data_IF_431478718331
#
_entry.id   IF_431478718331
#
_cell.length_a   1.000
_cell.length_b   1.000
_cell.length_c   1.000
_cell.angle_alpha   90.00
_cell.angle_beta   90.00
_cell.angle_gamma   90.00
#
_symmetry.space_group_name_H-M   'P 1'
#
loop_
_entity.id
_entity.type
_entity.pdbx_description
1 polymer ?
#
# COMPACT_ATOMS: atom_id res chain seq x y z
N UNK A 1 -0.32 22.91 -1.30
CA UNK A 1 -0.03 22.40 -0.35
C UNK A 1 -0.68 22.61 1.30
N UNK A 2 -1.25 21.78 2.27
CA UNK A 2 -1.85 22.24 3.05
C UNK A 2 -0.53 22.50 4.09
N UNK A 3 -0.25 24.00 4.17
CA UNK A 3 1.07 24.65 5.04
C UNK A 3 1.43 24.13 6.14
N UNK A 4 1.72 22.80 6.19
CA UNK A 4 2.31 21.73 6.98
C UNK A 4 4.34 22.04 7.58
N UNK A 5 4.89 21.79 8.32
CA UNK A 5 6.00 22.00 8.49
C UNK A 5 6.48 20.74 8.38
N UNK A 6 7.05 19.75 7.57
CA UNK A 6 7.34 18.69 6.87
C UNK A 6 9.00 18.98 6.45
N UNK A 7 9.96 17.35 7.25
CA UNK A 7 11.18 17.17 6.45
C UNK A 7 10.73 15.54 6.05
N UNK A 8 11.60 15.48 4.70
CA UNK A 8 11.95 14.29 3.86
C UNK A 8 12.64 13.66 4.72
N UNK A 9 12.88 12.43 5.15
CA UNK A 9 13.97 11.60 5.02
C UNK A 9 13.80 10.39 4.46
N UNK A 10 14.73 10.07 3.77
CA UNK A 10 15.58 9.39 2.60
C UNK A 10 16.26 8.54 3.30
N UNK A 11 16.91 7.18 2.36
CA UNK A 11 18.12 6.58 2.88
C UNK A 11 19.49 7.35 3.08
N UNK A 12 19.91 8.29 2.48
CA UNK A 12 20.78 9.23 1.96
C UNK A 12 21.32 9.96 3.41
N UNK A 13 19.76 10.54 4.49
CA UNK A 13 19.47 11.48 4.67
C UNK A 13 19.03 11.03 6.56
N UNK A 14 19.18 9.83 6.50
CA UNK A 14 18.03 9.15 7.70
C UNK A 14 19.05 9.22 8.91
N UNK A 15 20.53 9.05 9.07
CA UNK A 15 21.40 9.31 10.19
C UNK A 15 21.22 10.85 10.47
N UNK A 16 20.90 11.33 10.05
CA UNK A 16 21.19 13.04 10.42
C UNK A 16 19.34 13.25 11.58
N UNK A 17 18.81 12.02 11.39
CA UNK A 17 17.66 12.21 12.22
C UNK A 17 17.81 11.80 13.46
N UNK A 18 18.86 10.83 13.80
CA UNK A 18 18.87 10.25 14.86
C UNK A 18 19.22 10.80 16.07
N UNK A 19 18.06 10.40 17.17
CA UNK A 19 17.97 10.96 18.14
C UNK A 19 16.63 12.52 18.15
N UNK A 20 16.29 12.45 16.71
CA UNK A 20 15.39 13.76 16.98
C UNK A 20 13.97 13.65 17.26
N UNK A 21 13.50 14.43 17.26
CA UNK A 21 11.63 14.34 18.18
C UNK A 21 11.28 15.09 16.97
N UNK A 22 9.78 14.61 16.82
CA UNK A 22 9.16 14.88 15.89
C UNK A 22 7.28 14.78 16.48
N UNK A 23 6.17 15.39 16.11
CA UNK A 23 4.80 15.50 16.68
C UNK A 23 4.82 14.06 15.93
N UNK A 24 4.47 14.00 14.29
CA UNK A 24 4.58 12.59 13.14
C UNK A 24 5.25 12.23 12.98
N UNK A 25 5.32 11.16 12.55
CA UNK A 25 6.36 10.06 11.72
C UNK A 25 5.19 9.82 10.61
N UNK A 26 5.33 9.61 9.35
CA UNK A 26 4.81 8.96 8.80
C UNK A 26 5.60 8.14 7.67
N UNK A 27 5.82 6.89 8.22
CA UNK A 27 6.66 6.17 7.10
C UNK A 27 6.28 5.75 6.15
N UNK A 28 6.73 5.66 5.10
CA UNK A 28 6.72 4.91 3.63
C UNK A 28 7.47 4.28 3.34
N UNK A 29 8.84 3.44 4.08
CA UNK A 29 9.59 2.73 3.84
C UNK A 29 9.63 1.70 3.58
N UNK A 30 10.41 0.67 3.00
CA UNK A 30 10.29 -0.88 2.97
C UNK A 30 10.42 -1.44 1.11
N UNK A 31 10.14 -2.68 0.97
CA UNK A 31 10.17 -2.88 -0.03
C UNK A 31 8.96 -3.02 -1.04
N UNK A 32 8.46 -2.46 -1.76
CA UNK A 32 7.63 -2.45 -3.02
C UNK A 32 7.02 -3.39 -4.00
N UNK A 33 8.44 -4.31 -3.73
CA UNK A 33 8.71 -5.11 -5.18
C UNK A 33 8.33 -6.70 -4.59
N UNK A 34 7.34 -7.34 -4.74
CA UNK A 34 7.13 -8.80 -4.20
C UNK A 34 7.83 -9.52 -4.80
N UNK A 35 7.93 -9.44 -5.88
CA UNK A 35 8.80 -10.86 -6.37
C UNK A 35 10.65 -10.75 -5.71
N UNK A 36 10.84 -9.52 -5.41
CA UNK A 36 12.37 -9.68 -4.73
C UNK A 36 12.40 -9.83 -2.62
N UNK A 37 10.95 -9.89 -2.48
CA UNK A 37 10.85 -10.91 -1.11
C UNK A 37 10.91 -12.73 -1.55
N UNK A 38 10.89 -13.09 -2.25
CA UNK A 38 10.98 -14.33 -2.98
C UNK A 38 12.59 -14.85 -3.22
N UNK A 39 13.33 -13.29 -4.16
CA UNK A 39 14.94 -13.99 -4.38
C UNK A 39 15.54 -13.78 -3.40
N UNK A 40 15.39 -12.54 -2.14
CA UNK A 40 16.26 -11.65 -1.50
C UNK A 40 15.57 -11.65 0.09
N UNK A 41 15.08 -12.98 0.57
CA UNK A 41 14.41 -12.31 1.84
C UNK A 41 15.09 -11.97 2.83
N UNK A 42 16.86 -11.80 3.14
CA UNK A 42 16.98 -11.28 3.80
C UNK A 42 17.02 -9.78 3.27
N UNK A 43 17.79 -9.42 2.14
CA UNK A 43 17.46 -8.12 1.99
C UNK A 43 15.75 -7.04 2.32
N UNK A 44 14.72 -8.13 1.87
CA UNK A 44 13.49 -7.71 1.80
C UNK A 44 13.33 -7.42 3.20
N UNK A 45 13.66 -8.61 4.61
CA UNK A 45 13.53 -8.55 5.98
C UNK A 45 14.21 -6.83 6.70
N UNK A 46 15.70 -6.56 5.77
CA UNK A 46 16.40 -5.50 6.03
C UNK A 46 15.63 -4.59 5.56
N UNK A 47 14.87 -4.23 4.95
CA UNK A 47 14.34 -3.02 4.23
C UNK A 47 13.16 -2.77 4.33
N UNK A 48 12.37 -3.76 5.19
CA UNK A 48 10.94 -3.77 5.46
C UNK A 48 11.18 -3.98 7.24
N UNK A 49 11.32 -4.69 7.62
CA UNK A 49 11.24 -4.81 8.93
C UNK A 49 11.86 -3.91 9.63
N UNK A 50 13.22 -4.56 9.36
CA UNK A 50 14.65 -3.39 10.64
C UNK A 50 14.37 -2.38 10.51
N UNK A 51 14.79 -1.73 8.86
CA UNK A 51 14.51 -0.36 8.86
C UNK A 51 13.50 0.19 9.73
N UNK A 52 12.38 -0.27 10.00
CA UNK A 52 11.52 0.14 9.94
C UNK A 52 11.30 0.26 11.83
N UNK A 53 11.69 -1.05 12.76
CA UNK A 53 12.43 -1.18 13.35
C UNK A 53 13.52 -0.01 13.85
N UNK A 54 14.39 0.36 13.40
CA UNK A 54 15.32 1.36 13.26
C UNK A 54 14.41 2.74 13.63
N UNK A 55 13.85 2.85 12.86
CA UNK A 55 13.35 4.26 13.09
C UNK A 55 12.63 4.39 14.28
N UNK A 56 12.02 3.42 14.78
CA UNK A 56 11.31 3.65 15.90
C UNK A 56 11.98 3.59 16.77
N UNK A 57 12.99 3.22 16.98
CA UNK A 57 14.42 3.55 18.39
C UNK A 57 15.13 4.70 18.45
N UNK A 58 14.98 5.50 16.79
CA UNK A 58 16.27 6.92 16.65
C UNK A 58 15.47 7.65 16.51
N UNK A 59 13.63 7.95 16.27
CA UNK A 59 13.33 9.21 15.97
C UNK A 59 12.11 8.87 17.43
N UNK A 60 12.29 9.85 17.95
CA UNK A 60 10.92 10.21 18.91
C UNK A 60 9.66 10.78 18.36
N UNK A 61 8.65 10.36 18.51
CA UNK A 61 7.41 10.63 17.81
C UNK A 61 6.29 10.62 18.77
N UNK A 62 5.25 11.48 19.12
CA UNK A 62 4.34 11.32 19.52
C UNK A 62 3.15 10.56 18.53
N UNK A 63 3.19 10.25 17.04
CA UNK A 63 2.45 9.54 16.50
C UNK A 63 3.23 8.91 15.61
N UNK A 64 3.12 7.56 15.25
CA UNK A 64 4.00 6.85 14.45
C UNK A 64 2.57 6.37 13.59
N UNK A 65 2.81 6.66 11.97
CA UNK A 65 1.80 6.68 11.01
C UNK A 65 2.69 5.48 9.67
N UNK A 66 2.50 4.09 9.70
CA UNK A 66 3.36 2.85 8.97
C UNK A 66 2.27 2.80 7.52
N UNK A 67 2.99 2.52 6.42
CA UNK A 67 2.33 2.31 5.45
C UNK A 67 2.48 0.72 5.20
N UNK A 68 1.78 0.12 5.79
CA UNK A 68 1.85 -1.39 5.58
C UNK A 68 1.22 -1.64 3.69
N UNK A 69 0.69 -3.10 3.43
CA UNK A 69 0.43 -3.48 2.09
C UNK A 69 -0.87 -4.60 2.81
N UNK A 70 -1.88 -4.87 2.20
CA UNK A 70 -2.98 -5.73 1.83
C UNK A 70 -2.03 -7.15 1.79
N UNK A 71 -1.35 -7.14 1.14
CA UNK A 71 -0.41 -8.32 1.31
C UNK A 71 -0.02 -8.95 2.30
N UNK A 72 -0.69 -8.61 3.67
CA UNK A 72 -0.39 -8.91 4.80
C UNK A 72 -1.68 -10.19 5.25
N UNK A 73 -2.62 -10.14 4.20
CA UNK A 73 -3.83 -11.30 4.27
C UNK A 73 -3.21 -12.49 3.33
N UNK A 74 -3.31 -13.43 4.05
CA UNK A 74 -2.55 -14.60 3.18
C UNK A 74 -4.10 -14.61 1.94
N UNK A 75 -5.18 -14.16 2.26
CA UNK A 75 -5.84 -14.73 0.65
C UNK A 75 -6.56 -13.06 0.66
N UNK A 76 -6.48 -12.17 -0.54
CA UNK A 76 -7.03 -10.80 -0.45
C UNK A 76 -8.24 -11.39 -1.82
N UNK A 77 -9.00 -12.11 -2.02
CA UNK A 77 -10.08 -12.51 -3.06
C UNK A 77 -11.64 -11.73 -1.85
N UNK A 78 -11.60 -12.26 -1.29
CA UNK A 78 -12.73 -12.06 -0.08
C UNK A 78 -12.61 -11.25 0.91
N UNK A 79 -13.76 -10.24 0.88
CA UNK A 79 -14.09 -8.79 1.65
C UNK A 79 -14.06 -9.50 3.70
N UNK A 80 -14.61 -10.80 3.83
CA UNK A 80 -14.74 -11.40 4.96
C UNK A 80 -13.64 -12.00 5.71
N UNK A 81 -12.30 -12.36 4.78
CA UNK A 81 -11.02 -12.59 5.75
C UNK A 81 -10.06 -11.16 5.40
N UNK A 82 -10.43 -10.29 4.75
CA UNK A 82 -9.82 -8.79 4.56
C UNK A 82 -10.04 -7.53 5.30
N UNK A 83 -11.01 -8.09 6.77
CA UNK A 83 -11.54 -7.26 7.88
C UNK A 83 -10.20 -7.05 8.46
N UNK A 84 -9.68 -5.48 8.73
CA UNK A 84 -9.07 -5.41 10.16
C UNK A 84 -8.50 -6.34 11.18
N UNK A 85 -9.38 -6.50 11.79
CA UNK A 85 -9.26 -7.21 12.89
C UNK A 85 -9.37 -8.60 12.36
N UNK A 86 -9.58 -9.51 11.58
CA UNK A 86 -9.33 -11.18 11.11
C UNK A 86 -7.74 -11.15 11.67
N UNK A 87 -7.67 -12.84 11.95
CA UNK A 87 -7.05 -12.92 12.66
C UNK A 87 -5.94 -13.58 11.19
N UNK A 88 -4.63 -13.30 11.35
CA UNK A 88 -3.48 -13.35 10.28
C UNK A 88 -2.80 -14.62 10.27
N UNK A 89 -2.67 -15.78 9.65
CA UNK A 89 -1.71 -16.65 9.61
C UNK A 89 -0.19 -16.56 9.22
N UNK A 90 0.40 -16.38 9.96
CA UNK A 90 1.73 -16.06 9.58
C UNK A 90 2.44 -16.91 8.44
N UNK A 91 1.65 -18.26 8.60
CA UNK A 91 2.25 -19.58 8.48
C UNK A 91 1.64 -19.55 6.45
N UNK A 92 0.92 -19.07 6.31
CA UNK A 92 -0.03 -19.19 4.81
C UNK A 92 0.66 -17.70 4.13
N UNK A 93 1.03 -16.64 4.90
CA UNK A 93 1.75 -15.12 4.13
C UNK A 93 2.73 -15.60 3.32
N UNK A 94 2.76 -14.80 2.25
CA UNK A 94 3.91 -14.50 1.25
C UNK A 94 4.83 -14.08 1.84
N UNK A 95 6.31 -14.20 1.70
CA UNK A 95 7.22 -13.96 2.14
C UNK A 95 7.20 -12.12 2.41
N UNK A 96 6.69 -11.54 1.35
CA UNK A 96 6.36 -9.96 1.50
C UNK A 96 5.42 -9.86 2.47
N UNK A 97 4.06 -10.46 2.41
CA UNK A 97 3.24 -10.14 3.09
C UNK A 97 3.57 -10.03 4.70
N UNK A 98 4.43 -11.29 4.93
CA UNK A 98 5.03 -11.79 6.42
C UNK A 98 5.73 -10.72 6.66
N UNK A 99 7.05 -10.10 5.79
CA UNK A 99 7.93 -8.91 6.19
C UNK A 99 6.25 -8.01 6.61
N UNK A 100 5.83 -7.20 5.82
CA UNK A 100 4.95 -6.48 6.24
C UNK A 100 4.28 -6.29 7.55
N UNK A 101 3.69 -7.73 7.69
CA UNK A 101 3.20 -8.04 9.07
C UNK A 101 3.95 -8.07 10.14
N UNK A 102 5.27 -8.38 9.81
CA UNK A 102 6.00 -8.24 11.14
C UNK A 102 6.45 -6.92 11.61
N UNK A 103 6.80 -5.86 10.44
CA UNK A 103 6.69 -4.57 10.39
C UNK A 103 5.44 -3.86 11.20
N UNK A 104 4.55 -4.41 11.21
CA UNK A 104 3.05 -3.60 12.00
C UNK A 104 3.29 -4.20 13.38
N UNK A 105 4.20 -5.45 13.57
CA UNK A 105 3.99 -5.90 14.80
C UNK A 105 5.15 -4.72 15.66
N UNK A 106 6.16 -4.45 14.84
CA UNK A 106 7.39 -3.33 15.62
C UNK A 106 6.57 -2.59 15.85
N UNK A 107 5.68 -1.48 14.98
CA UNK A 107 5.19 -0.59 15.47
C UNK A 107 4.38 -0.75 15.95
N UNK A 108 3.13 -1.51 16.62
CA UNK A 108 2.09 -1.82 17.89
C UNK A 108 2.86 -1.93 18.84
N UNK A 109 4.02 -2.30 19.04
CA UNK A 109 4.83 -2.94 20.27
C UNK A 109 5.76 -1.83 20.64
N UNK A 110 5.92 -0.33 19.81
CA UNK A 110 7.09 0.26 20.01
C UNK A 110 6.58 1.72 20.11
N UNK A 111 5.33 2.33 19.26
CA UNK A 111 5.10 3.40 19.13
C UNK A 111 3.57 3.57 20.16
N UNK A 112 4.03 4.92 20.60
CA UNK A 112 2.98 4.91 22.14
C UNK A 112 1.69 5.28 21.20
N UNK A 113 1.74 6.02 19.98
CA UNK A 113 0.11 6.28 19.31
C UNK A 113 0.80 5.95 18.25
N UNK A 114 -0.03 5.15 17.57
CA UNK A 114 0.42 4.86 16.08
C UNK A 114 -1.33 4.57 15.35
N UNK A 115 -0.84 4.59 13.48
CA UNK A 115 -1.81 4.41 12.83
C UNK A 115 -0.95 3.39 11.96
N UNK A 116 -2.32 2.32 11.23
CA UNK A 116 -1.12 1.24 9.94
C UNK A 116 -2.18 1.30 8.82
N UNK A 117 -2.10 1.90 7.93
CA UNK A 117 -2.65 1.84 6.85
C UNK A 117 -2.08 0.63 6.10
N UNK A 118 -2.83 -0.83 5.74
CA UNK A 118 -2.69 -1.33 4.87
C UNK A 118 -3.16 -1.09 3.41
N UNK A 119 -2.29 -0.34 2.47
CA UNK A 119 -2.41 0.13 1.24
C UNK A 119 -2.79 -0.78 0.35
N UNK A 120 -3.78 -1.01 -0.41
CA UNK A 120 -4.05 -1.27 -1.76
C UNK A 120 -2.95 -1.07 -3.04
N UNK A 121 -3.74 -1.64 -4.66
CA UNK A 121 -3.05 0.08 -5.44
C UNK A 121 -3.08 0.85 -5.77
N UNK A 122 -2.59 1.65 -6.38
CA UNK A 122 -2.14 2.68 -6.54
C UNK A 122 -2.53 3.11 -8.47
N UNK A 123 -3.16 4.30 -8.40
CA UNK A 123 -3.41 4.71 -9.70
C UNK A 123 -2.46 6.44 -9.39
N UNK A 124 -2.46 7.68 -10.39
CA UNK A 124 -2.07 8.35 -10.20
C UNK A 124 -0.70 8.91 -10.74
N UNK A 125 -0.15 10.13 -10.61
CA UNK A 125 1.13 10.64 -11.16
C UNK A 125 2.30 10.36 -10.74
N UNK A 126 3.04 9.70 -11.21
CA UNK A 126 4.72 9.05 -11.10
C UNK A 126 4.28 7.48 -10.78
N UNK A 127 3.61 6.90 -11.03
CA UNK A 127 3.31 5.57 -11.41
C UNK A 127 4.07 4.87 -12.13
N UNK A 128 4.97 3.87 -11.71
CA UNK A 128 6.17 3.45 -12.36
C UNK A 128 5.97 1.59 -12.70
N UNK A 129 5.03 1.27 -12.22
CA UNK A 129 4.72 -0.04 -11.97
C UNK A 129 3.72 -0.27 -12.25
N UNK A 130 2.79 -1.81 -12.22
CA UNK A 130 1.98 -2.55 -11.58
C UNK A 130 1.00 -2.82 -12.58
N UNK A 131 -0.17 -3.46 -12.89
CA UNK A 131 -0.86 -3.86 -13.95
C UNK A 131 -1.02 -3.01 -15.31
N UNK A 132 -1.64 -1.80 -14.68
CA UNK A 132 -2.26 -1.06 -15.59
C UNK A 132 -1.07 0.06 -16.25
N UNK A 133 -0.10 0.73 -15.50
CA UNK A 133 1.27 1.04 -16.12
C UNK A 133 1.36 -0.17 -17.12
N UNK A 134 1.48 -1.52 -17.14
CA UNK A 134 2.12 -2.36 -17.82
C UNK A 134 1.36 -2.43 -19.19
N UNK A 135 0.23 -2.16 -18.96
CA UNK A 135 -1.15 -1.69 -19.94
C UNK A 135 -1.13 -0.58 -20.59
N UNK A 136 -0.97 0.70 -19.79
CA UNK A 136 -0.52 1.55 -20.38
C UNK A 136 0.76 2.34 -21.23
N UNK A 137 1.66 1.60 -21.00
CA UNK A 137 3.53 1.38 -21.70
C UNK A 137 3.58 0.35 -22.75
N UNK A 138 2.42 -0.41 -23.06
CA UNK A 138 2.79 -1.66 -23.64
C UNK A 138 3.85 -2.63 -23.19
N UNK A 139 4.05 -3.03 -22.46
CA UNK A 139 5.15 -4.33 -21.55
C UNK A 139 3.85 -5.27 -21.43
N UNK A 140 4.56 -6.09 -21.09
CA UNK A 140 3.87 -7.69 -21.30
C UNK A 140 3.30 -7.58 -19.41
N UNK A 141 1.71 -8.04 -19.84
CA UNK A 141 1.03 -8.50 -18.84
C UNK A 141 1.20 -9.76 -17.83
N UNK A 142 1.57 -9.72 -16.60
CA UNK A 142 2.05 -10.97 -15.77
C UNK A 142 0.82 -11.80 -15.10
N UNK A 143 -0.20 -10.79 -15.36
CA UNK A 143 -1.82 -11.25 -14.86
C UNK A 143 -2.39 -11.30 -15.99
N UNK A 144 -3.51 -12.69 -15.75
CA UNK A 144 -5.05 -12.79 -16.75
C UNK A 144 -5.81 -11.37 -16.65
N UNK A 145 -6.15 -11.32 -17.60
CA UNK A 145 -6.90 -9.77 -17.57
C UNK A 145 -8.52 -9.90 -17.32
N UNK A 146 -8.41 -11.41 -17.01
CA UNK A 146 -9.77 -11.51 -15.91
C UNK A 146 -9.44 -11.09 -14.24
N UNK A 147 -8.35 -11.00 -13.52
CA UNK A 147 -8.09 -10.62 -12.84
C UNK A 147 -8.59 -9.41 -12.43
N UNK A 148 -9.28 -9.36 -11.03
CA UNK A 148 -10.01 -8.58 -10.44
C UNK A 148 -9.32 -7.59 -9.46
N UNK A 149 -8.84 -6.26 -9.53
CA UNK A 149 -7.98 -5.23 -8.67
C UNK A 149 -9.17 -4.38 -8.14
N UNK A 150 -8.67 -3.62 -7.42
CA UNK A 150 -8.62 -2.16 -6.57
C UNK A 150 -7.28 -1.79 -6.66
N UNK A 151 -8.10 0.04 -6.71
CA UNK A 151 -7.16 0.71 -7.00
C UNK A 151 -7.49 1.91 -6.46
N UNK A 152 -6.58 2.89 -5.80
CA UNK A 152 -6.73 3.78 -5.28
C UNK A 152 -5.95 4.97 -5.70
N UNK A 153 -6.51 6.59 -6.16
CA UNK A 153 -5.51 7.31 -6.59
C UNK A 153 -4.89 7.82 -5.70
N UNK A 154 -3.16 7.77 -6.08
CA UNK A 154 -2.29 8.33 -5.04
C UNK A 154 -2.28 9.97 -4.15
N UNK A 155 -3.15 10.89 -4.84
CA UNK A 155 -2.92 11.82 -4.16
C UNK A 155 -4.34 11.69 -3.11
N UNK A 156 -5.28 10.89 -3.71
CA UNK A 156 -6.49 10.57 -2.57
C UNK A 156 -6.01 9.66 -1.24
N UNK A 157 -5.14 9.18 -1.85
CA UNK A 157 -4.48 7.85 -0.31
C UNK A 157 -3.81 9.15 0.82
N UNK A 158 -2.77 9.94 0.10
CA UNK A 158 -1.97 10.70 0.36
C UNK A 158 -2.50 11.95 1.30
N UNK A 159 -3.90 12.29 0.82
CA UNK A 159 -4.68 13.30 1.40
C UNK A 159 -5.71 12.19 2.67
N UNK A 160 -6.10 11.52 2.86
CA UNK A 160 -7.04 10.68 3.78
C UNK A 160 -5.55 10.21 4.53
N UNK A 161 -4.25 9.86 4.45
CA UNK A 161 -3.54 9.70 5.49
C UNK A 161 -2.83 11.09 6.21
N UNK A 162 -3.19 12.09 5.64
CA UNK A 162 -2.61 13.02 6.13
C UNK A 162 -3.84 13.71 7.02
N UNK A 163 -4.93 13.74 6.77
CA UNK A 163 -6.41 13.70 7.32
C UNK A 163 -6.16 13.13 8.64
N UNK A 164 -5.46 11.91 8.59
CA UNK A 164 -5.81 10.93 9.73
C UNK A 164 -4.22 11.48 10.81
N UNK A 165 -3.32 11.29 10.21
CA UNK A 165 -1.99 12.32 10.87
C UNK A 165 -2.66 13.84 11.95
N UNK A 166 -3.65 14.59 11.60
CA UNK A 166 -3.83 15.43 11.97
C UNK A 166 -5.21 15.24 12.99
N UNK A 167 -5.62 14.03 12.98
CA UNK A 167 -6.90 13.53 13.90
C UNK A 167 -6.32 13.35 15.41
N UNK A 168 -7.46 12.70 15.93
CA UNK A 168 -7.17 12.12 17.39
C UNK A 168 -7.09 10.85 17.15
N UNK A 169 -7.53 10.20 16.05
CA UNK A 169 -7.03 8.52 15.98
C UNK A 169 -6.04 8.04 16.09
N UNK A 170 -5.98 7.31 16.64
CA UNK A 170 -4.62 6.53 17.12
C UNK A 170 -4.88 4.71 17.36
N UNK A 171 -3.71 4.10 17.39
CA UNK A 171 -4.21 2.51 17.84
C UNK A 171 -5.02 1.90 17.04
N UNK A 172 -5.05 2.25 15.48
CA UNK A 172 -5.71 1.49 14.63
C UNK A 172 -5.25 1.25 13.08
N UNK A 173 -5.68 -0.04 12.59
CA UNK A 173 -5.50 -0.60 11.58
C UNK A 173 -6.82 -0.20 10.47
N UNK A 174 -6.51 0.45 9.49
CA UNK A 174 -7.24 0.75 8.12
C UNK A 174 -6.43 0.46 6.87
N UNK A 175 -7.74 -0.45 6.07
CA UNK A 175 -6.97 -1.09 4.67
C UNK A 175 -7.67 0.57 3.92
N UNK A 176 -6.65 0.69 2.98
CA UNK A 176 -6.79 2.01 2.14
C UNK A 176 -6.60 1.29 0.67
N UNK A 177 -7.76 1.37 0.34
CA UNK A 177 -7.73 0.87 -0.79
C UNK A 177 -9.07 1.21 -1.71
N UNK A 178 -9.18 1.51 -3.23
CA UNK A 178 -9.96 2.15 -3.81
C UNK A 178 -11.45 1.53 -3.44
N UNK A 179 -13.20 2.07 -3.70
CA UNK A 179 -13.74 1.29 -3.21
C UNK A 179 -14.26 0.63 -4.83
N UNK A 180 -14.77 -1.18 -4.67
CA UNK A 180 -15.05 -1.87 -5.75
C UNK A 180 -13.68 -1.91 -6.69
N UNK A 181 -14.23 -3.00 -7.28
CA UNK A 181 -13.25 -3.70 -8.63
C UNK A 181 -13.25 -3.00 -9.48
N UNK A 182 -12.02 -3.31 -10.54
CA UNK A 182 -12.21 -3.03 -11.72
C UNK A 182 -11.32 -4.33 -12.44
N UNK A 183 -11.82 -4.99 -13.55
CA UNK A 183 -10.81 -6.28 -14.26
C UNK A 183 -9.80 -5.25 -14.80
N UNK A 184 -8.70 -6.12 -15.55
CA UNK A 184 -7.47 -5.62 -16.26
C UNK A 184 -8.17 -6.18 -17.76
N UNK A 185 -8.99 -6.37 -17.73
CA UNK A 185 -9.51 -6.76 -19.51
C UNK A 185 -10.64 -5.38 -19.40
N UNK A 186 -11.30 -4.73 -18.54
CA UNK A 186 -12.06 -3.43 -18.99
C UNK A 186 -10.74 -2.10 -19.22
N UNK A 187 -10.13 -2.10 -18.55
CA UNK A 187 -8.88 -1.30 -18.59
C UNK A 187 -8.22 -1.18 -20.00
N UNK A 188 -8.22 -2.40 -20.57
CA UNK A 188 -7.54 -2.75 -21.87
C UNK A 188 -8.48 -2.46 -22.65
N UNK A 189 -9.50 -3.03 -22.74
CA UNK A 189 -10.73 -2.24 -22.93
C UNK A 189 -10.48 -0.31 -23.72
N UNK A 190 -10.39 -0.43 -22.28
CA UNK A 190 -10.71 1.47 -22.24
C UNK A 190 -9.44 1.90 -22.50
N UNK A 191 -8.40 1.53 -22.62
CA UNK A 191 -7.16 2.05 -23.39
C UNK A 191 -7.07 1.11 -24.87
N UNK A 192 -7.61 0.35 -25.83
CA UNK A 192 -7.30 0.42 -26.86
C UNK A 192 -6.65 0.18 -27.43
N UNK A 193 -5.43 -0.70 -26.61
CA UNK A 193 -4.06 -1.11 -26.38
C UNK A 193 -3.92 -2.37 -26.87
N UNK A 194 -3.41 -3.09 -27.76
CA UNK A 194 -2.81 -4.38 -27.66
C UNK A 194 -1.91 -4.48 -26.64
N UNK A 195 -2.14 -5.96 -25.59
CA UNK A 195 -1.45 -5.85 -24.74
C UNK A 195 -0.99 -7.83 -24.75
N UNK A 196 0.59 -7.68 -24.97
CA UNK A 196 1.18 -9.00 -24.68
C UNK A 196 0.51 -9.43 -23.06
N UNK A 197 -0.29 -10.79 -23.11
CA UNK A 197 -0.31 -11.43 -21.52
C UNK A 197 0.65 -12.55 -21.84
N UNK A 198 1.22 -12.62 -20.37
CA UNK A 198 2.38 -13.54 -20.20
C UNK A 198 1.84 -15.19 -20.33
N UNK A 199 2.52 -16.20 -20.90
CA UNK A 199 1.90 -17.59 -20.68
C UNK A 199 1.86 -17.73 -19.19
N UNK A 200 0.67 -18.49 -19.06
CA UNK A 200 0.24 -18.83 -17.77
C UNK A 200 0.33 -17.94 -16.64
N UNK A 201 -0.30 -16.68 -16.63
CA UNK A 201 -0.52 -15.56 -16.21
C UNK A 201 -1.64 -16.03 -15.25
N UNK A 202 -1.33 -16.06 -13.82
CA UNK A 202 -2.69 -16.08 -13.04
C UNK A 202 -3.63 -15.38 -13.04
N UNK A 203 -4.71 -15.90 -12.56
CA UNK A 203 -6.39 -15.04 -12.24
C UNK A 203 -5.79 -14.79 -10.86
N UNK A 204 -6.23 -12.83 -10.25
CA UNK A 204 -6.27 -13.01 -9.12
C UNK A 204 -6.92 -12.20 -8.59
N UNK A 205 -7.66 -11.91 -7.32
CA UNK A 205 -8.59 -11.23 -6.93
C UNK A 205 -8.28 -10.31 -5.47
N UNK A 206 -8.62 -9.41 -5.45
CA UNK A 206 -8.04 -8.35 -4.72
C UNK A 206 -9.32 -7.48 -4.38
N UNK A 207 -10.41 -8.15 -3.20
CA UNK A 207 -11.91 -7.94 -3.16
C UNK A 207 -11.35 -7.34 -1.60
N UNK A 208 -10.68 -6.50 -1.17
CA UNK A 208 -10.16 -6.23 0.45
C UNK A 208 -11.64 -5.29 1.05
N UNK A 209 -11.83 -5.62 2.08
CA UNK A 209 -12.39 -4.90 2.74
C UNK A 209 -12.17 -3.51 3.41
N UNK A 210 -12.76 -2.49 3.36
CA UNK A 210 -12.73 -1.19 3.75
C UNK A 210 -13.70 -0.47 4.46
N UNK A 211 -14.66 -1.35 5.02
CA UNK A 211 -16.16 -0.76 5.81
C UNK A 211 -15.51 -0.03 6.73
N UNK A 212 -14.82 -0.08 7.28
CA UNK A 212 -14.27 0.32 8.65
C UNK A 212 -13.74 2.00 8.11
N UNK A 213 -12.85 2.28 7.21
CA UNK A 213 -12.40 3.36 7.04
C UNK A 213 -13.56 4.44 6.03
N UNK A 214 -14.37 3.25 5.30
CA UNK A 214 -15.69 3.91 4.89
C UNK A 214 -16.41 4.88 6.05
N UNK A 215 -16.87 4.35 7.40
CA UNK A 215 -17.06 4.73 7.95
C UNK A 215 -16.13 5.71 8.62
N UNK A 216 -15.24 6.22 8.34
CA UNK A 216 -14.58 7.58 8.70
C UNK A 216 -14.69 8.63 7.11
N UNK A 217 -14.41 7.82 6.39
CA UNK A 217 -13.92 9.14 5.07
C UNK A 217 -14.43 8.23 3.63
N UNK A 218 -14.91 9.41 3.17
CA UNK A 218 -15.52 8.77 1.07
C UNK A 218 -13.76 8.37 0.81
N UNK A 219 -14.29 7.18 0.16
CA UNK A 219 -13.13 6.60 -1.03
C UNK A 219 -13.49 6.24 -2.65
N UNK A 220 -13.24 7.20 -3.40
CA UNK A 220 -13.49 7.12 -4.71
C UNK A 220 -13.49 5.55 -5.26
N UNK A 221 -14.61 5.45 -6.40
CA UNK A 221 -14.63 4.23 -6.47
C UNK A 221 -13.17 3.81 -7.50
N UNK A 222 -12.84 2.48 -7.48
CA UNK A 222 -11.68 2.00 -7.98
C UNK A 222 -11.82 2.40 -9.73
N UNK A 223 -13.07 1.85 -10.13
CA UNK A 223 -13.26 1.69 -11.33
C UNK A 223 -13.30 3.28 -12.18
N UNK A 224 -13.50 4.65 -11.48
CA UNK A 224 -13.57 5.54 -11.85
C UNK A 224 -11.84 6.48 -12.02
N UNK A 225 -11.17 5.71 -10.46
CA UNK A 225 -9.61 6.31 -10.91
C UNK A 225 -9.07 5.86 -11.74
N UNK A 226 -9.01 4.56 -11.55
CA UNK A 226 -8.77 4.21 -13.19
C UNK A 226 -8.82 4.46 -14.18
N UNK A 227 -9.72 4.64 -14.42
CA UNK A 227 -10.33 4.96 -15.77
C UNK A 227 -10.18 6.64 -16.42
N UNK A 228 -9.99 7.46 -15.05
CA UNK A 228 -9.88 8.69 -14.62
C UNK A 228 -8.26 9.15 -15.31
N UNK A 229 -7.73 8.13 -14.58
CA UNK A 229 -6.07 7.73 -14.70
C UNK A 229 -6.08 8.11 -16.40
N UNK A 230 -6.32 6.45 -16.79
CA UNK A 230 -6.35 6.13 -17.91
C UNK A 230 -6.75 6.97 -19.23
N UNK A 231 -7.75 7.94 -18.90
CA UNK A 231 -7.81 8.97 -20.02
C UNK A 231 -6.32 10.06 -19.84
N UNK A 232 -6.11 10.68 -18.76
CA UNK A 232 -5.50 11.54 -18.46
C UNK A 232 -3.97 11.04 -18.90
N UNK A 233 -3.35 9.86 -19.42
CA UNK A 233 -1.93 9.19 -19.56
C UNK A 233 -2.58 9.09 -21.03
N UNK A 234 -3.30 9.49 -22.16
CA UNK A 234 -3.59 9.13 -23.54
C UNK A 234 -2.77 10.68 -24.05
#
# INVERSE_FOLDING_TARGET
>A
MRGYDYKIITKENASDFNGSSCGTVINANGNSKKFISNKEPLWDFDASVRSVRESLCTIEADKYIHLSSCDVYPDCGSQETTKEDSALDACRQSAYGFHKYLAEQCVMHSAKQWLIFRMGGFVGQGLKKNPIYDILNGGPLWLDPKSQLQFINVDEAAGVILDFACSDESNQIYNLCGNGLISLEEVIEATGKDVEVKENSPVVCYNVNIDKLLGKVQISNTHSAVLGYVREAR
#
